data_IF_403665277064
#
_entry.id   IF_403665277064
#
_cell.length_a   1.000
_cell.length_b   1.000
_cell.length_c   1.000
_cell.angle_alpha   90.00
_cell.angle_beta   90.00
_cell.angle_gamma   90.00
#
_symmetry.space_group_name_H-M   'P 1'
#
loop_
_entity.id
_entity.type
_entity.pdbx_description
1 polymer ?
#
# COMPACT_ATOMS: atom_id res chain seq x y z
N UNK A 1 35.67 5.47 -30.49
CA UNK A 1 35.39 5.69 -29.43
C UNK A 1 34.64 4.81 -28.91
N UNK A 2 35.13 3.84 -27.85
CA UNK A 2 34.88 2.61 -27.83
C UNK A 2 33.39 2.76 -26.83
N UNK A 3 32.42 2.27 -27.06
CA UNK A 3 31.05 2.72 -26.35
C UNK A 3 31.19 1.64 -24.88
N UNK A 4 31.21 2.75 -23.93
CA UNK A 4 31.28 2.12 -22.50
C UNK A 4 30.19 1.35 -22.27
N UNK A 5 29.66 -0.24 -22.47
CA UNK A 5 28.89 -1.09 -22.21
C UNK A 5 28.34 -0.83 -20.45
N UNK A 6 27.21 -0.40 -20.43
CA UNK A 6 26.46 -0.94 -18.95
C UNK A 6 26.32 -1.26 -18.66
N UNK A 7 26.99 -1.93 -17.40
CA UNK A 7 26.84 -2.76 -16.72
C UNK A 7 25.30 -3.01 -16.13
N UNK A 8 24.64 -4.58 -16.35
CA UNK A 8 22.78 -3.87 -15.65
C UNK A 8 22.62 -4.66 -14.26
N UNK A 9 22.24 -3.40 -13.97
CA UNK A 9 21.74 -4.16 -12.37
C UNK A 9 20.22 -3.01 -11.96
N UNK A 10 19.73 -3.38 -10.75
CA UNK A 10 18.75 -2.86 -10.23
C UNK A 10 19.04 -1.80 -8.93
N UNK A 11 18.49 -0.90 -8.73
CA UNK A 11 18.44 -0.04 -7.38
C UNK A 11 18.59 -0.58 -6.32
N UNK A 12 19.58 -0.47 -5.38
CA UNK A 12 19.54 -1.36 -4.30
C UNK A 12 18.13 -1.22 -3.40
N UNK A 13 17.79 -2.57 -3.12
CA UNK A 13 16.14 -2.69 -2.33
C UNK A 13 15.03 -2.73 -3.35
N UNK A 14 15.32 -2.99 -4.65
CA UNK A 14 14.12 -3.63 -5.62
C UNK A 14 14.53 -4.95 -6.10
N UNK A 15 13.49 -5.66 -6.43
CA UNK A 15 13.75 -7.02 -6.90
C UNK A 15 12.74 -7.46 -8.33
N UNK A 16 13.17 -8.18 -9.05
CA UNK A 16 12.64 -8.85 -10.22
C UNK A 16 12.01 -9.68 -9.83
N UNK A 17 10.64 -10.14 -10.32
CA UNK A 17 10.17 -11.06 -9.93
C UNK A 17 9.69 -11.96 -11.17
N UNK A 18 9.96 -13.14 -10.98
CA UNK A 18 9.76 -14.36 -12.50
C UNK A 18 9.19 -15.75 -12.26
N UNK A 19 9.14 -16.66 -12.70
CA UNK A 19 8.78 -17.77 -12.84
C UNK A 19 7.76 -18.55 -11.86
N UNK A 20 8.17 -19.56 -10.61
CA UNK A 20 7.65 -19.70 -9.65
C UNK A 20 7.34 -18.59 -8.73
N UNK A 21 8.16 -17.71 -8.18
CA UNK A 21 7.79 -17.00 -7.33
C UNK A 21 6.34 -15.79 -7.78
N UNK A 22 6.24 -15.42 -8.64
CA UNK A 22 5.27 -14.54 -9.23
C UNK A 22 3.97 -15.31 -9.53
N UNK A 23 4.00 -16.28 -9.29
CA UNK A 23 2.98 -17.82 -9.46
C UNK A 23 2.53 -17.80 -8.10
N UNK A 24 3.48 -17.87 -7.29
CA UNK A 24 3.02 -18.02 -5.65
C UNK A 24 2.04 -16.27 -5.01
N UNK A 25 2.72 -15.54 -5.74
CA UNK A 25 2.18 -14.26 -5.37
C UNK A 25 1.27 -13.61 -6.08
N UNK A 26 0.86 -14.23 -7.41
CA UNK A 26 -0.29 -14.00 -7.76
C UNK A 26 -1.49 -14.80 -6.70
N UNK A 27 -1.26 -15.88 -6.52
CA UNK A 27 -2.24 -17.06 -5.58
C UNK A 27 -2.10 -16.28 -4.41
N UNK A 28 -1.52 -16.21 -3.37
CA UNK A 28 -1.51 -15.08 -2.47
C UNK A 28 -2.68 -14.18 -2.50
N UNK A 29 -2.13 -12.82 -3.59
CA UNK A 29 -3.15 -11.85 -3.95
C UNK A 29 -4.68 -12.33 -3.99
N UNK A 30 -4.95 -13.39 -4.89
CA UNK A 30 -6.37 -13.80 -5.10
C UNK A 30 -7.01 -14.58 -3.91
N UNK A 31 -5.99 -15.32 -3.23
CA UNK A 31 -7.07 -15.45 -2.02
C UNK A 31 -7.34 -14.23 -0.67
N UNK A 32 -6.37 -13.62 -0.67
CA UNK A 32 -6.52 -12.49 0.16
C UNK A 32 -7.87 -11.50 -0.46
N UNK A 33 -7.67 -11.40 -1.93
CA UNK A 33 -8.70 -10.19 -2.68
C UNK A 33 -10.05 -10.87 -2.18
N UNK A 34 -10.38 -12.38 -2.58
CA UNK A 34 -11.74 -13.18 -2.54
C UNK A 34 -12.00 -12.91 -1.18
N UNK A 35 -11.77 -12.90 -0.42
CA UNK A 35 -11.83 -13.04 1.44
C UNK A 35 -12.01 -11.53 1.47
N UNK A 36 -11.72 -10.35 1.37
CA UNK A 36 -12.16 -9.28 0.94
C UNK A 36 -13.33 -8.92 0.41
N UNK A 37 -13.66 -9.31 -0.97
CA UNK A 37 -14.57 -9.55 -1.75
C UNK A 37 -16.33 -10.46 -0.71
N UNK A 38 -15.56 -11.38 -0.15
CA UNK A 38 -16.60 -12.24 0.78
C UNK A 38 -17.77 -11.53 1.78
N UNK A 39 -16.54 -10.58 2.45
CA UNK A 39 -16.62 -9.55 3.46
C UNK A 39 -17.61 -8.55 2.54
N UNK A 40 -17.62 -8.17 1.63
CA UNK A 40 -18.65 -7.43 1.11
C UNK A 40 -17.59 -5.64 0.97
N UNK A 41 -16.09 -5.95 0.90
CA UNK A 41 -15.27 -4.82 0.45
C UNK A 41 -15.55 -5.03 -1.04
N UNK A 42 -15.38 -3.49 -1.74
CA UNK A 42 -14.82 -2.90 -2.83
C UNK A 42 -13.82 -3.00 -3.19
N UNK A 43 -13.42 -3.14 -4.56
CA UNK A 43 -11.43 -2.65 -4.47
C UNK A 43 -12.09 -1.36 -5.16
N UNK A 44 -10.78 -0.65 -4.87
CA UNK A 44 -10.47 0.68 -5.09
C UNK A 44 -9.04 0.56 -5.79
N UNK A 45 -8.78 1.51 -6.58
CA UNK A 45 -7.34 1.81 -7.61
C UNK A 45 -6.95 3.36 -7.19
N UNK A 46 -6.22 3.31 -6.04
CA UNK A 46 -5.68 4.97 -6.09
C UNK A 46 -4.38 4.73 -6.93
N UNK A 47 -3.59 6.51 -7.02
CA UNK A 47 -3.15 6.44 -7.93
C UNK A 47 -1.51 5.98 -7.21
N UNK A 48 -0.36 5.74 -7.97
CA UNK A 48 0.74 5.62 -7.53
C UNK A 48 1.72 6.47 -6.87
N UNK A 49 1.10 7.68 -7.11
CA UNK A 49 1.73 9.05 -6.87
C UNK A 49 0.31 10.29 -6.69
N UNK A 50 1.30 11.11 -5.46
CA UNK A 50 0.71 12.08 -4.63
C UNK A 50 1.48 13.39 -4.75
N UNK A 51 0.95 14.31 -4.74
CA UNK A 51 1.16 15.54 -4.30
C UNK A 51 2.01 15.25 -2.87
N UNK A 52 3.05 15.39 -2.62
CA UNK A 52 4.30 15.17 -1.34
C UNK A 52 3.24 16.37 0.16
N UNK A 53 2.55 17.64 -0.38
CA UNK A 53 2.22 17.89 0.65
C UNK A 53 1.08 17.42 1.01
N UNK A 54 0.15 16.46 0.14
CA UNK A 54 -1.04 15.77 0.67
C UNK A 54 -0.53 14.59 1.60
N UNK A 55 0.93 14.25 1.77
CA UNK A 55 1.44 12.85 2.48
C UNK A 55 1.54 12.92 3.59
N UNK A 56 2.99 14.42 3.65
CA UNK A 56 3.25 14.96 4.61
C UNK A 56 2.63 15.33 6.06
N UNK A 57 1.63 15.62 6.08
CA UNK A 57 0.47 16.06 6.74
C UNK A 57 -0.08 14.77 7.96
N UNK A 58 -0.26 13.80 6.84
CA UNK A 58 -1.55 12.82 7.74
C UNK A 58 0.10 11.66 8.51
N UNK A 59 0.71 11.59 8.51
CA UNK A 59 2.11 10.52 8.86
C UNK A 59 3.06 11.23 10.04
N UNK A 60 3.55 12.24 10.44
CA UNK A 60 4.13 12.43 11.77
C UNK A 60 4.11 13.78 12.08
N UNK A 61 4.40 14.60 13.47
CA UNK A 61 4.34 15.85 13.81
C UNK A 61 5.95 15.95 13.21
N UNK A 62 6.60 15.23 12.51
CA UNK A 62 7.80 15.11 12.58
C UNK A 62 8.31 15.00 10.94
N UNK A 63 7.64 16.09 10.64
CA UNK A 63 8.29 16.67 8.63
C UNK A 63 9.29 16.38 8.29
N UNK A 64 10.87 16.42 9.30
CA UNK A 64 12.24 16.47 8.89
C UNK A 64 12.15 15.10 8.71
N UNK A 65 12.33 13.79 9.61
CA UNK A 65 12.28 12.64 9.67
C UNK A 65 11.51 11.85 8.94
N UNK A 66 10.35 12.25 8.06
CA UNK A 66 9.50 11.24 7.61
C UNK A 66 9.79 11.35 5.79
N UNK A 67 9.97 13.03 5.41
CA UNK A 67 10.74 13.19 4.19
C UNK A 67 11.92 12.24 3.41
N UNK A 68 12.42 11.53 4.53
CA UNK A 68 13.65 10.40 3.96
C UNK A 68 13.59 9.54 3.68
N UNK A 69 12.13 9.25 4.16
CA UNK A 69 11.12 7.94 3.87
C UNK A 69 10.88 7.41 2.46
N UNK A 70 10.71 8.58 2.07
CA UNK A 70 9.80 9.19 0.58
C UNK A 70 10.34 8.82 -0.33
N UNK A 71 10.41 8.56 -1.51
CA UNK A 71 10.45 8.75 -2.73
C UNK A 71 9.97 9.95 -3.12
N UNK A 72 10.51 11.32 -3.45
CA UNK A 72 10.13 12.21 -3.90
C UNK A 72 10.88 12.60 -5.36
N UNK A 73 9.96 13.41 -6.35
CA UNK A 73 10.58 13.87 -7.26
C UNK A 73 9.68 15.04 -7.89
N UNK A 74 10.39 16.17 -8.58
CA UNK A 74 10.24 17.60 -9.06
C UNK A 74 9.08 17.24 -10.55
N UNK A 75 7.89 18.10 -10.31
CA UNK A 75 7.04 18.15 -11.22
C UNK A 75 6.64 19.38 -11.52
N UNK A 76 7.74 20.02 -12.78
CA UNK A 76 7.55 21.47 -12.54
C UNK A 76 7.71 22.02 -11.62
N UNK A 77 6.55 23.16 -10.83
CA UNK A 77 6.56 23.59 -9.90
C UNK A 77 6.29 22.73 -8.56
N UNK A 78 5.61 21.31 -8.62
CA UNK A 78 5.24 21.13 -7.50
C UNK A 78 6.03 20.10 -7.18
N UNK A 79 6.03 19.31 -6.45
CA UNK A 79 6.76 18.06 -5.95
C UNK A 79 5.83 16.83 -5.58
N UNK A 80 6.02 15.89 -6.12
CA UNK A 80 5.04 14.83 -6.38
C UNK A 80 6.04 13.83 -5.54
N UNK A 81 5.42 12.42 -4.86
CA UNK A 81 5.60 11.41 -4.21
C UNK A 81 4.87 10.14 -4.51
N UNK A 82 6.13 8.96 -4.59
CA UNK A 82 5.25 7.57 -4.90
C UNK A 82 5.07 7.27 -3.22
N UNK A 83 3.81 6.56 -3.03
CA UNK A 83 2.84 6.61 -2.28
C UNK A 83 3.85 5.53 -0.88
N UNK A 84 3.66 5.72 -0.40
CA UNK A 84 4.28 5.20 1.58
C UNK A 84 3.27 4.02 1.49
N UNK A 85 2.14 4.40 1.36
CA UNK A 85 1.38 3.37 1.93
C UNK A 85 -0.54 3.47 0.98
N UNK A 86 -1.28 2.85 1.83
CA UNK A 86 -2.40 2.82 0.67
C UNK A 86 -3.31 3.47 1.39
N UNK A 87 -3.07 4.47 2.88
CA UNK A 87 -4.20 4.73 4.04
C UNK A 87 -4.24 6.15 3.47
N UNK A 88 -3.10 6.72 3.07
CA UNK A 88 -3.02 8.39 2.42
C UNK A 88 -3.22 8.71 1.31
N UNK A 89 -3.92 8.01 0.40
CA UNK A 89 -4.40 8.19 -1.24
C UNK A 89 -5.30 7.84 -0.54
N UNK A 90 -6.38 6.74 0.11
CA UNK A 90 -7.35 6.54 0.61
C UNK A 90 -8.20 8.09 1.58
N UNK A 91 -7.24 8.68 2.16
CA UNK A 91 -8.17 9.68 2.75
C UNK A 91 -7.82 10.70 2.33
N UNK A 92 -7.04 11.08 1.15
CA UNK A 92 -7.46 11.80 -0.40
C UNK A 92 -8.62 11.60 -1.30
N UNK A 93 -8.66 10.40 -0.88
CA UNK A 93 -10.08 9.75 -1.95
C UNK A 93 -11.38 9.99 -1.31
N UNK A 94 -11.47 9.96 -0.04
CA UNK A 94 -12.41 10.29 0.87
C UNK A 94 -13.04 11.49 0.89
N UNK A 95 -11.62 12.42 0.92
CA UNK A 95 -11.91 14.09 1.36
C UNK A 95 -12.76 14.33 0.06
N UNK A 96 -12.44 14.39 -1.49
CA UNK A 96 -12.68 14.46 -2.37
C UNK A 96 -14.20 14.43 -2.98
N UNK A 97 -14.63 13.11 -2.40
CA UNK A 97 -15.67 12.42 -2.88
C UNK A 97 -16.53 11.89 -2.04
N UNK A 98 -16.22 12.49 -1.02
CA UNK A 98 -17.76 11.79 0.71
C UNK A 98 -18.86 11.83 0.28
N UNK A 99 -18.81 12.55 -0.62
CA UNK A 99 -20.71 12.72 -1.13
C UNK A 99 -21.13 11.69 -1.88
N UNK A 100 -19.98 10.78 -2.43
CA UNK A 100 -20.69 9.96 -3.86
C UNK A 100 -20.40 8.75 -2.96
N UNK A 101 -19.75 7.89 -1.90
CA UNK A 101 -19.70 7.00 -1.01
C UNK A 101 -21.15 6.70 -0.41
N UNK A 102 -21.74 5.60 -0.02
CA UNK A 102 -22.30 5.42 0.80
C UNK A 102 -21.35 4.84 2.00
N UNK A 103 -22.21 5.04 3.20
CA UNK A 103 -21.83 4.84 3.93
C UNK A 103 -22.22 3.51 5.27
N UNK A 104 -21.79 2.75 5.69
CA UNK A 104 -20.68 2.68 6.25
C UNK A 104 -19.61 2.68 4.67
N UNK A 105 -18.45 3.02 4.16
CA UNK A 105 -17.78 3.03 3.13
C UNK A 105 -16.59 1.69 3.68
N UNK A 106 -16.55 0.47 2.83
CA UNK A 106 -16.38 -0.54 3.11
C UNK A 106 -15.25 -0.96 1.65
N UNK A 107 -13.80 -0.77 1.74
CA UNK A 107 -13.08 -0.73 0.61
C UNK A 107 -11.59 -1.91 0.67
N UNK A 108 -11.04 -2.14 0.09
CA UNK A 108 -9.75 -2.69 -0.28
C UNK A 108 -8.70 -2.31 -1.42
N UNK A 109 -7.96 -1.99 -1.26
CA UNK A 109 -6.62 -2.04 -1.63
C UNK A 109 -5.59 -3.01 -1.40
N UNK A 110 -5.05 -3.92 -3.28
CA UNK A 110 -3.64 -4.86 -3.23
C UNK A 110 -2.81 -3.88 -4.21
N UNK A 111 -2.01 -3.53 -3.81
CA UNK A 111 -0.75 -2.72 -4.67
C UNK A 111 0.58 -2.68 -3.93
N UNK A 112 1.19 -1.70 -4.74
CA UNK A 112 2.52 -1.18 -4.37
C UNK A 112 2.79 -0.37 -3.81
N UNK A 113 3.84 -0.75 -2.83
CA UNK A 113 3.96 0.82 -1.66
C UNK A 113 5.42 0.76 -2.27
N UNK A 114 6.23 2.02 -1.81
CA UNK A 114 7.52 2.62 -1.98
C UNK A 114 8.17 3.42 -1.01
N UNK A 115 8.90 2.45 -0.35
CA UNK A 115 9.70 3.39 1.12
C UNK A 115 11.03 3.34 0.95
N UNK A 116 11.59 4.49 1.17
CA UNK A 116 12.53 5.03 0.91
C UNK A 116 14.13 4.37 2.10
N UNK A 117 13.20 3.69 2.75
CA UNK A 117 14.13 3.18 4.38
C UNK A 117 15.96 3.11 3.83
N UNK A 118 16.45 3.29 4.53
CA UNK A 118 17.72 2.39 4.71
C UNK A 118 17.68 1.30 5.54
N UNK A 119 17.98 0.19 4.82
CA UNK A 119 17.81 -0.79 5.67
C UNK A 119 19.42 -1.09 6.51
N UNK A 120 19.28 -0.63 7.43
CA UNK A 120 20.34 -0.74 8.74
C UNK A 120 20.94 -2.05 8.88
N UNK A 121 19.99 -3.09 8.50
CA UNK A 121 20.09 -4.71 8.82
C UNK A 121 19.90 -5.44 7.43
N UNK A 122 21.21 -5.91 6.97
CA UNK A 122 21.01 -6.76 5.94
C UNK A 122 20.30 -8.03 5.43
N UNK A 123 19.42 -7.81 5.84
CA UNK A 123 18.49 -8.67 5.10
C UNK A 123 16.81 -8.24 5.37
N UNK A 124 16.49 -8.36 3.92
CA UNK A 124 14.83 -8.87 3.66
C UNK A 124 13.65 -7.46 4.02
N UNK A 125 14.15 -5.99 3.70
CA UNK A 125 13.63 -4.65 3.95
C UNK A 125 13.82 -4.64 2.35
N UNK A 126 12.75 -4.92 1.53
CA UNK A 126 12.27 -4.23 0.27
C UNK A 126 12.01 -2.72 0.49
N UNK A 127 12.90 -2.00 -0.74
CA UNK A 127 12.22 -0.28 -0.94
C UNK A 127 10.81 -0.15 -2.04
N UNK A 128 10.23 -1.90 -2.60
CA UNK A 128 9.20 -1.80 -3.11
C UNK A 128 8.23 -3.23 -2.79
N UNK A 129 7.61 -3.13 -2.57
CA UNK A 129 6.86 -4.19 -1.61
C UNK A 129 5.12 -4.06 -1.88
N UNK A 130 4.39 -5.66 -2.44
CA UNK A 130 3.11 -5.19 -1.92
C UNK A 130 2.60 -5.31 -0.86
N UNK A 131 1.48 -4.30 -0.37
CA UNK A 131 0.32 -4.26 0.18
C UNK A 131 -0.90 -4.49 0.44
N UNK A 132 -1.62 -5.43 1.10
CA UNK A 132 -3.27 -5.32 0.90
C UNK A 132 -3.43 -4.97 2.29
N UNK A 133 -4.47 -3.70 1.94
CA UNK A 133 -5.35 -3.16 2.85
C UNK A 133 -6.78 -3.12 2.73
N UNK A 134 -7.47 -2.76 3.67
CA UNK A 134 -8.62 -2.89 4.18
C UNK A 134 -9.30 -1.96 5.38
N UNK A 135 -10.10 -1.45 4.66
CA UNK A 135 -10.83 -0.24 5.78
C UNK A 135 -12.40 0.02 5.57
N UNK A 136 -12.77 0.28 6.93
CA UNK A 136 -14.40 0.40 7.09
C UNK A 136 -14.25 2.31 7.51
N UNK A 137 -15.37 2.93 6.69
CA UNK A 137 -15.09 4.14 6.79
C UNK A 137 -16.68 4.75 7.55
N UNK A 138 -16.88 5.16 8.95
CA UNK A 138 -18.14 5.49 9.03
C UNK A 138 -18.47 7.02 9.34
N UNK A 139 -19.69 7.47 9.66
CA UNK A 139 -20.25 8.56 9.72
C UNK A 139 -20.42 8.72 11.00
N UNK A 140 -19.96 9.33 11.78
CA UNK A 140 -19.55 9.21 13.15
C UNK A 140 -19.18 8.29 13.97
N UNK A 141 -19.79 7.48 15.12
CA UNK A 141 -19.79 6.53 15.92
C UNK A 141 -19.24 4.79 15.44
N UNK A 142 -18.36 4.88 15.12
CA UNK A 142 -17.64 3.19 14.41
C UNK A 142 -18.66 2.52 15.75
N UNK A 143 -18.90 1.06 15.38
CA UNK A 143 -20.10 0.38 16.07
C UNK A 143 -18.90 -0.66 16.22
N UNK A 144 -18.84 -1.27 17.65
CA UNK A 144 -17.64 -2.51 18.06
C UNK A 144 -17.36 -3.60 17.35
N UNK A 145 -18.63 -3.98 16.31
CA UNK A 145 -18.62 -5.29 15.66
C UNK A 145 -17.70 -4.99 14.38
N UNK A 146 -17.85 -3.60 13.86
CA UNK A 146 -16.44 -3.25 12.51
C UNK A 146 -15.21 -3.76 13.28
N UNK A 147 -14.72 -3.60 14.76
CA UNK A 147 -13.22 -4.35 14.73
C UNK A 147 -13.21 -5.95 15.31
N UNK A 148 -14.32 -6.16 15.07
CA UNK A 148 -14.88 -7.81 15.55
C UNK A 148 -14.51 -8.50 14.04
N UNK A 149 -15.46 -7.99 13.03
CA UNK A 149 -15.32 -8.01 11.74
C UNK A 149 -13.72 -8.14 10.63
N UNK A 150 -13.07 -6.87 11.19
CA UNK A 150 -11.63 -6.93 10.92
C UNK A 150 -10.64 -7.77 11.18
N UNK A 151 -10.97 -8.42 12.24
CA UNK A 151 -10.12 -9.66 12.99
C UNK A 151 -10.68 -10.73 12.86
N UNK A 152 -11.92 -11.30 12.19
CA UNK A 152 -12.32 -11.88 11.32
C UNK A 152 -12.05 -12.66 10.07
N UNK A 153 -11.82 -11.49 9.72
CA UNK A 153 -11.33 -11.42 8.03
C UNK A 153 -9.64 -11.33 7.91
N UNK A 154 -8.79 -11.15 8.62
CA UNK A 154 -7.27 -11.56 8.86
C UNK A 154 -7.23 -13.31 9.06
N UNK A 155 -8.20 -13.61 10.44
CA UNK A 155 -7.94 -15.27 10.78
C UNK A 155 -8.57 -15.53 9.43
N UNK A 156 -9.66 -15.55 8.85
CA UNK A 156 -10.13 -16.81 7.77
C UNK A 156 -9.11 -16.30 6.81
N UNK A 157 -8.21 -14.76 5.91
CA UNK A 157 -7.38 -14.99 5.18
C UNK A 157 -6.16 -15.58 5.50
N UNK A 158 -5.75 -15.78 6.84
CA UNK A 158 -4.35 -16.67 7.41
C UNK A 158 -4.89 -17.91 6.87
N UNK A 159 -6.04 -18.48 7.38
CA UNK A 159 -6.23 -20.10 7.30
C UNK A 159 -6.52 -20.48 5.99
N UNK A 160 -6.98 -19.73 4.70
CA UNK A 160 -6.75 -19.86 3.81
C UNK A 160 -5.72 -19.85 3.31
N UNK A 161 -4.49 -18.82 3.69
CA UNK A 161 -3.30 -19.49 2.86
C UNK A 161 -2.41 -20.07 4.12
N UNK A 162 -3.50 -20.68 4.28
CA UNK A 162 -2.75 -22.43 5.26
C UNK A 162 -1.39 -21.86 6.23
N UNK A 163 -1.67 -20.41 7.03
CA UNK A 163 -0.63 -20.59 8.09
C UNK A 163 -1.12 -21.93 8.93
N UNK A 164 -0.21 -22.85 9.40
CA UNK A 164 -0.30 -23.16 10.53
C UNK A 164 -0.62 -22.50 12.10
N UNK A 165 -1.18 -23.26 13.07
CA UNK A 165 -1.20 -22.70 14.25
C UNK A 165 -0.10 -22.92 15.09
#
# INVERSE_FOLDING_TARGET
MSKKLLEPGLPRGFEDSFGKSLLIEKKIKEIIENNFLRYGYAEIKSSPFEYTENIGGLLTDDLNNFSKDIFTFDDKDKKISLRFDLSAPLARIVSEKYLEFAFPFRRFQIAEVFRNETSKTGRGRYRSFFQGDFDQIFLGRVPPQANSEILQIICDTMLDLKFKK
#
